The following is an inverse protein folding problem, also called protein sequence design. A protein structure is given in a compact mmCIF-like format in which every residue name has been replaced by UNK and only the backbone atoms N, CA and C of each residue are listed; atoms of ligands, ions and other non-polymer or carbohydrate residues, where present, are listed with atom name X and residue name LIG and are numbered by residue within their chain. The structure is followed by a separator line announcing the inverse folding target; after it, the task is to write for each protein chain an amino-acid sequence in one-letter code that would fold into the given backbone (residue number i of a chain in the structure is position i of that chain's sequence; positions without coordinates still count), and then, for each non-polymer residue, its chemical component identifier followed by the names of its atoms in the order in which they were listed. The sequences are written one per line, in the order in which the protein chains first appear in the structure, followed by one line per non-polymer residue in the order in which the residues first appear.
data_IF_876643868352
#
_entry.id   IF_876643868352
#
_cell.length_a   1.000
_cell.length_b   1.000
_cell.length_c   1.000
_cell.angle_alpha   90.00
_cell.angle_beta   90.00
_cell.angle_gamma   90.00
#
_symmetry.space_group_name_H-M   'P 1'
#
loop_
_entity.id
_entity.type
_entity.pdbx_description
1 polymer ?
#
# COMPACT_ATOMS: atom_id res chain seq x y z
N UNK A 1 10.86 16.52 -37.24
CA UNK A 1 10.29 16.46 -38.22
C UNK A 1 10.81 15.06 -38.49
N UNK A 2 9.55 14.39 -38.97
CA UNK A 2 9.29 12.83 -39.71
C UNK A 2 10.22 13.18 -41.05
N UNK A 3 10.33 12.04 -41.32
CA UNK A 3 11.33 11.61 -42.55
C UNK A 3 12.38 11.55 -42.55
N UNK A 4 13.48 11.04 -42.42
CA UNK A 4 14.12 10.45 -43.54
C UNK A 4 14.99 8.95 -43.03
N UNK A 5 15.43 8.19 -44.23
CA UNK A 5 15.86 6.86 -43.69
C UNK A 5 15.18 5.31 -44.05
N UNK A 6 14.03 5.06 -44.92
CA UNK A 6 13.29 4.12 -45.60
C UNK A 6 14.09 4.44 -47.06
N UNK A 7 15.54 4.31 -47.49
CA UNK A 7 16.13 3.66 -48.73
C UNK A 7 17.19 3.07 -48.57
N UNK A 8 17.35 1.52 -48.57
CA UNK A 8 18.36 0.97 -49.52
C UNK A 8 17.97 -0.96 -48.75
N UNK A 9 17.20 -1.09 -48.92
CA UNK A 9 17.42 -2.61 -49.09
C UNK A 9 18.06 -3.10 -50.61
N UNK A 10 19.30 -3.58 -50.18
CA UNK A 10 19.95 -4.79 -51.08
C UNK A 10 21.22 -4.68 -50.53
N UNK A 11 22.08 -5.13 -49.46
CA UNK A 11 23.18 -5.46 -49.02
C UNK A 11 23.04 -6.00 -47.54
N UNK A 12 21.99 -7.30 -47.34
CA UNK A 12 21.90 -7.39 -46.63
C UNK A 12 22.63 -9.00 -46.66
N UNK A 13 23.67 -9.22 -45.46
CA UNK A 13 23.67 -10.50 -44.75
C UNK A 13 25.55 -10.35 -44.06
N UNK A 14 25.92 -9.40 -44.28
CA UNK A 14 27.54 -10.02 -43.98
C UNK A 14 28.30 -9.33 -42.56
N UNK A 15 27.51 -7.58 -42.24
CA UNK A 15 28.07 -7.39 -41.20
C UNK A 15 27.38 -6.30 -40.42
N UNK A 16 26.49 -6.78 -39.63
CA UNK A 16 25.90 -6.31 -38.82
C UNK A 16 26.03 -6.79 -36.96
N UNK A 17 27.71 -6.57 -37.09
CA UNK A 17 28.88 -7.39 -36.02
C UNK A 17 28.51 -6.41 -34.77
N UNK A 18 28.05 -6.37 -33.63
CA UNK A 18 27.90 -6.38 -32.92
C UNK A 18 27.73 -5.22 -32.51
N UNK A 19 27.64 -4.15 -32.82
CA UNK A 19 27.76 -2.71 -32.13
C UNK A 19 26.16 -1.98 -32.77
N UNK A 20 25.55 -2.38 -33.29
CA UNK A 20 23.90 -2.07 -32.95
C UNK A 20 23.28 -2.64 -32.56
N UNK A 21 22.83 -3.89 -31.52
CA UNK A 21 22.47 -4.64 -30.37
C UNK A 21 22.84 -3.76 -29.17
N UNK A 22 23.83 -3.28 -28.95
CA UNK A 22 24.39 -2.79 -27.31
C UNK A 22 24.16 -1.53 -27.34
N UNK A 23 23.81 -0.64 -28.14
CA UNK A 23 23.36 0.68 -28.54
C UNK A 23 22.12 0.71 -28.91
N UNK A 24 20.94 -0.30 -29.38
CA UNK A 24 19.51 -0.67 -29.11
C UNK A 24 19.53 -0.97 -27.35
N UNK A 25 19.85 -1.78 -27.04
CA UNK A 25 19.60 -2.11 -25.65
C UNK A 25 20.20 -0.89 -24.77
N UNK A 26 21.37 0.08 -25.03
CA UNK A 26 21.29 1.28 -24.33
C UNK A 26 20.14 2.45 -24.37
N UNK A 27 19.91 2.59 -25.85
CA UNK A 27 19.17 3.51 -26.10
C UNK A 27 17.44 2.93 -25.43
N UNK A 28 17.31 1.99 -25.46
CA UNK A 28 16.08 1.09 -25.16
C UNK A 28 15.61 1.25 -23.13
N UNK A 29 16.86 1.33 -22.43
CA UNK A 29 16.92 1.38 -21.27
C UNK A 29 16.63 2.83 -21.32
N UNK A 30 17.55 3.36 -21.75
CA UNK A 30 17.31 5.53 -21.71
C UNK A 30 15.76 5.69 -22.09
N UNK A 31 15.05 4.92 -23.08
CA UNK A 31 13.54 5.28 -23.03
C UNK A 31 12.85 4.63 -21.44
N UNK A 32 13.04 3.62 -21.62
CA UNK A 32 12.79 3.00 -20.27
C UNK A 32 12.48 3.89 -19.03
N UNK A 33 14.20 4.57 -18.61
CA UNK A 33 13.88 5.08 -17.61
C UNK A 33 13.11 6.53 -18.26
N UNK A 34 13.03 6.77 -18.55
CA UNK A 34 12.28 7.96 -19.31
C UNK A 34 10.87 7.73 -19.09
N UNK A 35 10.26 6.74 -19.17
CA UNK A 35 8.92 6.01 -19.03
C UNK A 35 8.22 6.44 -20.59
N UNK A 36 9.35 6.12 -21.56
CA UNK A 36 8.92 6.62 -22.93
C UNK A 36 8.37 4.75 -23.43
N UNK A 37 8.11 4.18 -23.15
CA UNK A 37 7.34 2.51 -23.28
C UNK A 37 7.37 2.00 -24.63
N UNK A 38 6.59 2.72 -25.35
CA UNK A 38 6.44 2.98 -26.33
C UNK A 38 7.55 2.85 -27.55
N UNK A 39 8.75 3.88 -27.05
CA UNK A 39 9.84 3.85 -27.73
C UNK A 39 10.81 2.64 -27.49
N UNK A 40 10.69 1.89 -26.72
CA UNK A 40 11.39 0.94 -26.35
C UNK A 40 11.27 -0.24 -27.18
N UNK A 41 9.80 -0.44 -27.02
CA UNK A 41 9.41 -1.20 -28.37
C UNK A 41 9.31 -1.01 -29.84
N UNK A 42 9.73 0.09 -30.17
CA UNK A 42 10.05 0.90 -31.12
C UNK A 42 11.48 0.28 -32.24
N UNK A 43 11.89 0.08 -30.99
CA UNK A 43 13.61 0.03 -30.80
C UNK A 43 14.09 -1.55 -30.98
N UNK A 44 12.92 -1.84 -29.88
CA UNK A 44 13.83 -3.23 -30.15
C UNK A 44 12.84 -4.75 -31.14
N UNK A 45 12.05 -4.02 -31.33
CA UNK A 45 10.84 -5.31 -32.32
C UNK A 45 11.67 -5.49 -33.72
N UNK A 46 12.05 -4.87 -34.33
CA UNK A 46 12.82 -4.68 -35.36
C UNK A 46 14.27 -5.48 -35.42
N UNK A 47 14.86 -5.84 -34.04
CA UNK A 47 15.65 -6.57 -33.81
C UNK A 47 15.32 -8.02 -33.75
N UNK A 48 14.23 -8.09 -32.65
CA UNK A 48 13.51 -9.43 -32.96
C UNK A 48 13.01 -10.09 -34.16
N UNK A 49 12.39 -9.29 -34.99
CA UNK A 49 12.26 -9.57 -36.27
C UNK A 49 13.28 -10.25 -37.23
N UNK A 50 14.10 -9.61 -36.98
CA UNK A 50 15.35 -9.84 -37.91
C UNK A 50 16.19 -11.10 -36.88
N UNK A 51 15.68 -11.59 -36.33
CA UNK A 51 16.04 -13.00 -35.63
C UNK A 51 17.34 -12.35 -34.24
N UNK A 52 17.51 -11.16 -33.81
CA UNK A 52 18.48 -11.16 -32.96
C UNK A 52 17.80 -11.85 -31.49
N UNK A 53 17.98 -12.27 -30.55
CA UNK A 53 17.92 -13.00 -29.24
C UNK A 53 18.24 -12.13 -28.67
N UNK A 54 18.08 -11.80 -27.34
CA UNK A 54 19.26 -11.14 -25.99
C UNK A 54 17.96 -11.41 -24.71
N UNK A 55 18.67 -11.44 -23.77
CA UNK A 55 17.47 -11.50 -22.26
C UNK A 55 17.48 -10.20 -22.26
N UNK A 56 17.95 -9.11 -22.04
CA UNK A 56 17.70 -8.26 -22.28
C UNK A 56 16.80 -7.43 -23.08
N UNK A 57 16.65 -7.80 -23.89
CA UNK A 57 15.89 -7.59 -25.21
C UNK A 57 14.56 -7.85 -24.81
N UNK A 58 14.26 -8.75 -24.43
CA UNK A 58 12.93 -9.70 -23.98
C UNK A 58 12.64 -9.39 -22.36
N UNK A 59 13.78 -8.75 -21.26
CA UNK A 59 13.29 -8.37 -20.39
C UNK A 59 12.84 -6.66 -20.91
N UNK A 60 13.16 -5.92 -21.26
CA UNK A 60 12.86 -4.71 -21.45
C UNK A 60 11.63 -4.63 -22.79
N UNK A 61 11.60 -5.44 -23.29
CA UNK A 61 10.52 -5.76 -24.11
C UNK A 61 8.80 -6.15 -23.31
N UNK A 62 9.11 -7.13 -22.54
CA UNK A 62 8.21 -7.80 -21.60
C UNK A 62 7.69 -6.28 -20.38
N UNK A 63 8.76 -5.44 -20.06
CA UNK A 63 8.71 -4.28 -19.05
C UNK A 63 7.61 -3.57 -19.76
N UNK A 64 8.47 -2.99 -21.34
CA UNK A 64 7.61 -1.97 -21.64
C UNK A 64 6.00 -2.70 -21.98
N UNK A 65 5.98 -3.65 -22.26
CA UNK A 65 4.32 -4.39 -22.76
C UNK A 65 3.40 -4.43 -21.51
N UNK A 66 4.60 -4.41 -20.32
CA UNK A 66 3.49 -4.51 -18.89
C UNK A 66 3.35 -2.80 -18.06
N UNK A 67 3.60 -1.95 -19.06
CA UNK A 67 3.86 -0.40 -18.20
C UNK A 67 2.72 0.29 -19.10
N UNK A 68 2.61 -0.91 -20.31
CA UNK A 68 1.71 -0.36 -21.84
C UNK A 68 0.21 -0.96 -21.06
N UNK A 69 0.25 -1.61 -20.34
CA UNK A 69 -0.88 -2.52 -19.80
C UNK A 69 -1.17 -3.87 -21.17
N UNK A 70 -0.27 -4.19 -21.96
CA UNK A 70 -0.42 -5.29 -22.35
C UNK A 70 0.18 -6.42 -22.22
N UNK A 71 -0.77 -6.93 -21.23
CA UNK A 71 -0.19 -8.15 -20.07
C UNK A 71 0.32 -9.37 -21.00
N UNK A 72 -0.76 -9.64 -21.76
CA UNK A 72 -0.85 -11.21 -22.67
C UNK A 72 0.89 -10.93 -23.30
N UNK A 73 0.77 -10.04 -23.83
CA UNK A 73 2.33 -9.47 -24.83
C UNK A 73 3.32 -8.85 -23.86
N UNK A 74 3.83 -9.12 -22.50
CA UNK A 74 4.11 -8.97 -21.63
C UNK A 74 4.72 -10.29 -21.34
N UNK A 75 3.45 -11.53 -20.97
CA UNK A 75 4.28 -12.46 -20.52
C UNK A 75 4.91 -13.02 -21.51
N UNK A 76 4.41 -13.38 -23.33
CA UNK A 76 4.80 -13.84 -23.91
C UNK A 76 6.64 -13.18 -24.28
N UNK A 77 6.88 -11.76 -23.82
CA UNK A 77 8.01 -11.53 -23.76
C UNK A 77 9.01 -12.07 -22.54
N UNK A 78 8.39 -12.56 -21.63
CA UNK A 78 8.72 -12.75 -20.31
C UNK A 78 9.14 -14.30 -20.40
N UNK A 79 8.69 -15.20 -21.01
CA UNK A 79 8.41 -16.64 -21.29
C UNK A 79 10.00 -16.44 -22.59
N UNK A 80 10.06 -16.12 -23.66
CA UNK A 80 11.17 -16.06 -24.44
C UNK A 80 12.43 -15.33 -23.95
N UNK A 81 12.74 -14.64 -22.60
CA UNK A 81 13.55 -14.39 -21.55
C UNK A 81 13.57 -15.53 -21.01
N UNK A 82 12.83 -16.03 -20.50
CA UNK A 82 13.24 -17.42 -19.52
C UNK A 82 13.77 -18.49 -20.12
N UNK A 83 13.35 -18.82 -21.07
CA UNK A 83 14.21 -20.13 -22.50
C UNK A 83 15.25 -19.37 -22.73
N UNK A 84 15.31 -18.37 -22.75
CA UNK A 84 17.10 -17.96 -22.86
C UNK A 84 18.29 -18.04 -21.70
N UNK A 85 17.20 -17.33 -20.43
CA UNK A 85 17.95 -17.83 -18.85
C UNK A 85 16.82 -18.13 -18.34
N UNK A 86 16.86 -19.24 -17.74
CA UNK A 86 16.05 -19.68 -16.32
C UNK A 86 15.67 -19.66 -15.22
N UNK A 87 17.15 -19.07 -14.83
CA UNK A 87 17.96 -18.16 -13.58
C UNK A 87 17.90 -17.12 -13.68
N UNK A 88 17.34 -16.23 -14.10
CA UNK A 88 17.10 -14.92 -13.86
C UNK A 88 15.97 -14.54 -13.51
N UNK A 89 16.19 -14.26 -11.91
CA UNK A 89 14.62 -14.33 -10.79
C UNK A 89 13.80 -13.34 -11.54
N UNK A 90 14.39 -12.04 -11.89
CA UNK A 90 13.34 -11.00 -12.19
C UNK A 90 12.45 -11.04 -13.43
N UNK A 91 12.62 -12.08 -14.70
CA UNK A 91 12.06 -12.85 -14.99
C UNK A 91 10.85 -13.19 -14.98
N UNK A 92 10.81 -14.51 -14.33
CA UNK A 92 9.74 -14.72 -13.13
C UNK A 92 8.83 -13.84 -12.61
N UNK A 93 9.93 -13.09 -11.59
CA UNK A 93 8.81 -11.75 -11.20
C UNK A 93 8.02 -10.86 -11.91
N UNK A 94 8.54 -10.33 -13.29
CA UNK A 94 8.01 -9.93 -13.99
C UNK A 94 6.41 -11.13 -14.71
N UNK A 95 6.98 -11.92 -14.73
CA UNK A 95 5.99 -12.92 -15.35
C UNK A 95 5.15 -12.96 -14.27
N UNK A 96 5.22 -13.26 -12.71
CA UNK A 96 4.02 -13.16 -12.20
C UNK A 96 3.37 -11.96 -11.86
N UNK A 97 3.77 -11.24 -12.03
CA UNK A 97 3.06 -9.48 -11.97
C UNK A 97 2.25 -9.75 -13.47
N UNK A 98 3.05 -9.84 -14.29
CA UNK A 98 1.59 -10.10 -15.72
C UNK A 98 0.56 -10.93 -15.28
N UNK A 99 0.91 -11.87 -14.67
CA UNK A 99 -0.47 -13.04 -14.37
C UNK A 99 -1.01 -13.15 -13.50
N UNK A 100 -0.82 -11.97 -12.28
CA UNK A 100 -1.50 -10.96 -11.46
C UNK A 100 -2.64 -10.18 -12.03
N UNK A 101 -2.13 -9.61 -13.12
CA UNK A 101 -2.66 -8.54 -14.28
C UNK A 101 -3.62 -9.01 -14.90
N UNK A 102 -3.42 -10.35 -15.28
CA UNK A 102 -4.57 -11.41 -16.10
C UNK A 102 -5.37 -12.26 -15.06
N UNK A 103 -5.15 -11.97 -14.13
CA UNK A 103 -5.91 -12.29 -13.47
C UNK A 103 -5.78 -14.18 -12.89
N UNK A 104 -4.60 -14.51 -13.48
CA UNK A 104 -4.11 -15.83 -13.78
C UNK A 104 -3.59 -15.91 -12.45
N UNK A 105 -4.07 -16.41 -10.90
CA UNK A 105 -3.72 -16.08 -9.63
C UNK A 105 -2.45 -17.27 -9.44
N UNK A 106 -2.78 -18.58 -9.91
CA UNK A 106 -2.44 -19.96 -9.87
C UNK A 106 -0.86 -20.23 -10.78
N UNK A 107 -1.11 -19.08 -12.20
CA UNK A 107 0.48 -18.99 -12.68
C UNK A 107 1.41 -18.06 -12.22
N UNK A 108 0.64 -16.61 -11.60
CA UNK A 108 1.56 -16.18 -10.94
C UNK A 108 2.18 -16.76 -9.66
N UNK A 109 1.71 -17.54 -8.54
CA UNK A 109 2.33 -18.14 -7.54
C UNK A 109 2.93 -18.99 -7.76
N UNK A 110 3.02 -19.32 -9.34
CA UNK A 110 4.25 -20.62 -9.54
C UNK A 110 5.05 -19.77 -10.26
N UNK A 111 5.00 -18.92 -10.74
CA UNK A 111 6.36 -17.96 -11.74
C UNK A 111 6.93 -17.27 -9.91
N UNK A 112 5.97 -16.73 -8.94
CA UNK A 112 7.14 -16.22 -8.25
C UNK A 112 7.79 -17.15 -7.02
N UNK A 113 7.28 -18.75 -6.70
CA UNK A 113 7.86 -19.82 -6.75
C UNK A 113 9.27 -19.97 -7.56
N UNK A 114 9.32 -20.28 -8.15
CA UNK A 114 10.59 -20.25 -9.15
C UNK A 114 11.22 -18.75 -9.09
N UNK A 115 11.06 -17.66 -8.93
CA UNK A 115 11.77 -16.48 -8.45
C UNK A 115 12.57 -16.48 -7.50
N UNK A 116 11.84 -17.17 -6.05
CA UNK A 116 12.17 -17.45 -4.91
C UNK A 116 13.31 -18.49 -4.89
N UNK A 117 12.91 -19.41 -5.51
CA UNK A 117 13.76 -20.98 -5.90
C UNK A 117 15.57 -20.14 -6.21
N UNK A 118 15.40 -19.14 -7.09
CA UNK A 118 16.68 -18.58 -7.96
C UNK A 118 16.89 -18.12 -6.46
N UNK A 119 15.97 -16.80 -6.11
CA UNK A 119 16.59 -15.42 -5.13
C UNK A 119 15.85 -15.62 -3.95
N UNK A 120 16.27 -16.72 -2.82
CA UNK A 120 15.55 -17.00 -1.94
C UNK A 120 15.18 -15.57 -1.13
N UNK A 121 15.66 -14.22 -0.93
CA UNK A 121 16.24 -12.78 -0.44
C UNK A 121 14.81 -12.11 -1.02
N UNK A 122 14.52 -12.42 -2.01
CA UNK A 122 13.55 -11.31 -3.21
C UNK A 122 12.39 -11.13 -2.16
N UNK A 123 12.58 -10.00 -0.90
CA UNK A 123 11.44 -9.93 -0.31
C UNK A 123 10.19 -8.97 -0.54
N UNK A 124 10.23 -8.53 -1.94
CA UNK A 124 9.29 -7.71 -3.16
C UNK A 124 8.31 -8.90 -3.27
N UNK A 125 8.67 -10.35 -3.66
CA UNK A 125 8.35 -11.15 -3.90
C UNK A 125 7.42 -11.73 -2.96
N UNK A 126 7.92 -12.31 -1.90
CA UNK A 126 6.90 -12.39 -0.50
C UNK A 126 5.82 -11.64 -0.49
N UNK A 127 5.67 -9.57 -0.45
CA UNK A 127 4.53 -9.02 -0.13
C UNK A 127 3.60 -9.56 -1.14
N UNK A 128 4.10 -9.47 -2.43
CA UNK A 128 3.15 -9.63 -3.58
C UNK A 128 2.57 -11.46 -3.71
N UNK A 129 3.06 -11.93 -2.82
CA UNK A 129 2.28 -13.64 -2.99
C UNK A 129 1.62 -13.23 -1.68
N UNK A 130 1.63 -12.57 -0.66
CA UNK A 130 0.68 -12.32 0.81
C UNK A 130 -0.38 -11.45 -0.20
N UNK A 131 -0.33 -10.71 -0.55
CA UNK A 131 -1.31 -10.02 -1.39
C UNK A 131 -2.27 -11.06 -2.24
N UNK A 132 -1.25 -11.94 -2.98
CA UNK A 132 -2.07 -13.00 -4.00
C UNK A 132 -2.79 -14.07 -3.21
N UNK A 133 -2.06 -14.79 -2.35
CA UNK A 133 -2.92 -15.35 -1.23
C UNK A 133 -4.02 -14.96 -0.21
N UNK A 134 -3.51 -13.80 -0.10
CA UNK A 134 -5.53 -13.05 0.35
C UNK A 134 -6.42 -12.98 -0.30
N UNK A 135 -6.22 -11.81 -1.38
CA UNK A 135 -7.44 -11.89 -2.82
C UNK A 135 -7.89 -13.40 -2.92
N UNK A 136 -6.88 -14.27 -3.03
CA UNK A 136 -7.91 -15.60 -3.63
C UNK A 136 -8.16 -16.20 -2.39
N UNK A 137 -8.20 -16.20 -1.35
CA UNK A 137 -8.85 -16.71 0.33
C UNK A 137 -8.13 -17.71 0.38
N UNK A 138 -6.89 -17.75 -0.46
CA UNK A 138 -5.73 -18.93 0.57
C UNK A 138 -5.04 -18.58 1.88
N UNK A 139 -6.05 -18.65 3.25
CA UNK A 139 -5.73 -18.10 4.58
C UNK A 139 -4.29 -18.64 4.83
N UNK A 140 -3.92 -20.05 4.89
CA UNK A 140 -3.29 -20.61 5.25
C UNK A 140 -1.87 -20.55 4.84
N UNK A 141 -2.18 -20.60 3.71
CA UNK A 141 -0.72 -20.27 2.58
C UNK A 141 -0.15 -18.78 2.79
N UNK A 142 -1.26 -17.54 3.42
CA UNK A 142 -1.09 -15.89 3.58
C UNK A 142 0.22 -16.31 4.83
N UNK A 143 -0.72 -16.91 5.58
CA UNK A 143 -0.48 -16.88 7.06
C UNK A 143 1.15 -17.35 7.07
N UNK A 144 1.31 -18.52 6.26
CA UNK A 144 2.42 -19.19 6.37
C UNK A 144 3.51 -18.51 5.68
N UNK A 145 3.30 -17.85 4.59
CA UNK A 145 4.28 -16.70 4.22
C UNK A 145 4.39 -15.52 4.66
N UNK A 146 3.54 -14.54 5.62
CA UNK A 146 3.40 -13.96 6.52
C UNK A 146 4.23 -14.02 7.67
N UNK A 147 3.87 -14.92 8.26
CA UNK A 147 5.01 -15.87 8.99
C UNK A 147 6.55 -15.65 8.99
N UNK A 148 7.01 -16.16 7.73
CA UNK A 148 7.92 -16.63 6.90
C UNK A 148 9.53 -15.48 7.12
N UNK A 149 8.82 -14.14 6.48
CA UNK A 149 9.12 -13.19 6.04
C UNK A 149 8.82 -11.78 6.92
N UNK A 150 7.53 -11.67 7.07
CA UNK A 150 6.99 -10.29 7.80
C UNK A 150 6.72 -10.08 9.01
N UNK A 151 6.62 -11.45 9.88
CA UNK A 151 5.70 -10.92 11.32
C UNK A 151 6.18 -12.61 11.54
N UNK A 152 7.34 -12.78 12.66
CA UNK A 152 7.35 -13.96 12.98
C UNK A 152 6.19 -14.79 14.09
N UNK A 153 5.38 -13.60 14.58
CA UNK A 153 4.13 -14.01 15.46
C UNK A 153 2.98 -14.29 14.51
N UNK A 154 2.79 -14.39 13.38
CA UNK A 154 2.07 -14.80 12.29
C UNK A 154 2.03 -16.10 12.09
N UNK A 155 1.11 -17.08 12.82
CA UNK A 155 1.08 -17.81 13.07
C UNK A 155 -0.39 -18.90 12.97
N UNK A 156 -0.09 -20.18 13.07
CA UNK A 156 -1.44 -20.78 13.23
C UNK A 156 -2.39 -20.33 14.41
N UNK A 157 -1.93 -19.78 15.49
CA UNK A 157 -1.80 -19.76 17.13
C UNK A 157 -2.34 -18.30 16.89
N UNK A 158 -2.03 -17.25 16.10
CA UNK A 158 -1.97 -16.21 16.46
C UNK A 158 -3.43 -15.30 16.22
N UNK A 159 -3.95 -15.67 15.96
CA UNK A 159 -5.94 -15.47 15.67
C UNK A 159 -6.64 -16.03 17.06
N UNK A 160 -6.00 -17.35 17.49
CA UNK A 160 -6.25 -18.02 19.30
C UNK A 160 -5.67 -16.59 20.11
N UNK A 161 -4.82 -16.36 19.88
CA UNK A 161 -4.06 -15.05 20.89
C UNK A 161 -5.15 -14.25 20.96
N UNK A 162 -5.60 -13.60 19.95
CA UNK A 162 -6.29 -12.46 19.86
C UNK A 162 -7.51 -12.48 20.50
N UNK A 163 -8.23 -13.70 19.52
CA UNK A 163 -9.52 -14.21 20.31
C UNK A 163 -9.75 -14.54 21.62
N UNK A 164 -9.04 -15.15 22.08
CA UNK A 164 -9.03 -15.55 23.75
C UNK A 164 -8.22 -14.54 24.83
N UNK A 165 -7.60 -12.98 23.91
CA UNK A 165 -7.27 -12.71 24.97
C UNK A 165 -8.13 -11.99 25.97
N UNK A 166 -7.41 -11.28 27.51
CA UNK A 166 -8.95 -11.01 28.43
C UNK A 166 -8.24 -9.46 28.38
N UNK A 167 -7.19 -8.96 27.95
CA UNK A 167 -7.10 -7.85 27.97
C UNK A 167 -7.84 -6.88 27.67
N UNK A 168 -7.91 -5.45 28.79
CA UNK A 168 -9.02 -4.19 27.98
C UNK A 168 -8.04 -3.18 28.38
N UNK A 169 -8.68 -1.97 28.26
CA UNK A 169 -8.62 -0.80 28.59
C UNK A 169 -7.57 -0.27 29.72
N UNK A 170 -8.62 -1.03 31.05
CA UNK A 170 -8.28 -0.89 32.73
C UNK A 170 -7.50 -1.82 33.14
N UNK A 171 -7.27 -3.16 32.20
CA UNK A 171 -6.07 -3.67 32.51
C UNK A 171 -5.17 -4.01 30.65
N UNK A 172 -4.45 -3.27 30.41
CA UNK A 172 -4.14 -3.35 28.75
C UNK A 172 -2.53 -4.45 29.35
N UNK A 173 -2.57 -5.09 27.96
CA UNK A 173 -1.24 -5.87 28.13
C UNK A 173 -0.13 -4.91 28.49
N UNK A 174 1.05 -5.91 29.29
CA UNK A 174 2.29 -5.60 29.19
C UNK A 174 2.87 -4.89 28.04
N UNK A 175 2.72 -5.51 26.96
CA UNK A 175 3.85 -4.90 25.69
C UNK A 175 2.80 -3.49 25.32
N UNK A 176 0.96 -3.42 25.63
CA UNK A 176 0.70 -2.44 25.04
C UNK A 176 1.17 -1.20 25.42
N UNK A 177 1.25 -1.05 27.33
CA UNK A 177 1.94 -0.12 28.26
C UNK A 177 3.48 0.12 27.71
N UNK A 178 4.30 -0.91 27.28
CA UNK A 178 5.56 -0.70 26.87
C UNK A 178 5.49 0.29 25.73
N UNK A 179 4.91 -0.10 24.81
CA UNK A 179 4.35 0.70 23.41
C UNK A 179 4.55 1.73 23.86
N UNK A 180 3.13 2.50 24.47
CA UNK A 180 2.85 3.52 24.59
C UNK A 180 3.77 4.40 25.00
N UNK A 181 4.53 3.79 25.95
CA UNK A 181 6.00 4.72 26.69
C UNK A 181 7.32 4.96 25.74
N UNK A 182 7.19 4.26 24.73
CA UNK A 182 8.21 4.08 23.46
C UNK A 182 7.40 5.26 22.75
N UNK A 183 6.27 5.11 21.78
CA UNK A 183 5.97 5.62 21.48
C UNK A 183 5.61 7.70 21.51
N UNK A 184 5.52 8.04 23.24
CA UNK A 184 5.32 9.06 23.92
C UNK A 184 6.84 9.57 24.50
N UNK A 185 8.14 8.72 23.99
CA UNK A 185 9.29 9.29 23.79
C UNK A 185 9.56 9.63 22.43
N UNK A 186 9.01 8.96 21.26
CA UNK A 186 9.33 9.56 20.00
C UNK A 186 8.57 10.74 19.40
N UNK A 187 7.26 10.98 20.23
CA UNK A 187 6.32 12.24 20.19
C UNK A 187 7.54 13.35 20.90
N UNK A 188 7.95 13.17 21.81
CA UNK A 188 8.80 14.36 22.72
C UNK A 188 10.43 14.53 22.28
N UNK A 189 11.03 13.43 21.62
CA UNK A 189 12.42 13.54 21.80
C UNK A 189 12.92 13.36 20.54
N UNK A 190 11.82 12.83 19.56
CA UNK A 190 12.02 12.11 18.26
C UNK A 190 12.60 11.18 17.61
N UNK A 191 12.85 10.79 16.48
CA UNK A 191 13.28 9.66 16.40
C UNK A 191 15.07 9.72 16.01
N UNK A 192 16.15 9.82 16.99
CA UNK A 192 17.10 9.73 17.07
C UNK A 192 18.49 9.09 16.12
N UNK A 193 17.37 8.09 16.08
CA UNK A 193 18.86 7.02 15.57
C UNK A 193 18.51 7.78 14.23
N UNK A 194 17.39 7.99 13.08
CA UNK A 194 17.32 7.91 11.78
C UNK A 194 16.89 10.03 11.93
N UNK A 195 17.88 10.61 12.84
CA UNK A 195 17.87 12.08 13.23
C UNK A 195 16.29 12.69 12.54
N UNK A 196 15.14 12.49 13.26
CA UNK A 196 14.16 12.75 12.64
C UNK A 196 14.07 13.40 13.98
N UNK A 197 13.46 14.88 13.70
CA UNK A 197 13.56 15.91 14.71
C UNK A 197 11.70 15.75 15.09
N UNK A 198 11.79 15.88 16.61
CA UNK A 198 10.49 15.72 17.71
C UNK A 198 9.28 16.13 16.69
N UNK A 199 9.46 17.17 15.94
CA UNK A 199 8.22 18.13 15.41
C UNK A 199 7.67 17.16 13.97
N UNK A 200 8.32 16.40 13.39
CA UNK A 200 8.45 15.51 12.48
C UNK A 200 7.19 14.30 12.31
N UNK A 201 7.58 13.62 13.99
CA UNK A 201 7.48 12.10 14.35
C UNK A 201 6.06 12.45 14.80
N UNK A 202 4.88 11.26 13.90
CA UNK A 202 4.17 11.26 14.21
C UNK A 202 2.99 12.73 13.30
N UNK A 203 2.90 13.83 12.37
CA UNK A 203 2.43 14.79 12.50
C UNK A 203 1.37 14.79 11.58
N UNK A 204 0.44 13.29 11.32
CA UNK A 204 -0.75 12.76 11.35
C UNK A 204 -0.99 12.64 9.43
N UNK A 205 0.42 12.35 9.10
CA UNK A 205 0.79 12.29 7.43
C UNK A 205 -0.18 10.81 6.56
N UNK A 206 -0.44 9.92 8.03
CA UNK A 206 -1.45 8.48 7.53
C UNK A 206 -2.49 8.89 6.97
N UNK A 207 -3.48 10.00 7.15
CA UNK A 207 -4.68 10.13 6.62
C UNK A 207 -4.50 10.96 5.32
N UNK A 208 -3.76 11.65 4.66
CA UNK A 208 -3.65 11.76 3.85
C UNK A 208 -4.31 11.34 2.33
N UNK A 209 -3.61 10.09 2.43
CA UNK A 209 -4.63 8.94 0.94
C UNK A 209 -5.72 9.21 1.27
N UNK A 210 -6.30 9.55 2.77
CA UNK A 210 -7.62 8.64 2.36
C UNK A 210 -8.55 9.96 2.75
N UNK A 211 -8.02 11.34 2.29
CA UNK A 211 -9.21 12.36 2.80
C UNK A 211 -10.40 12.32 2.19
N UNK A 212 -10.16 11.76 0.54
CA UNK A 212 -11.74 12.24 -0.09
C UNK A 212 -12.73 10.83 0.11
N UNK A 213 -12.23 9.53 0.24
CA UNK A 213 -12.75 8.61 1.00
C UNK A 213 -13.15 9.01 2.05
N UNK A 214 -12.49 9.09 3.21
CA UNK A 214 -13.41 9.84 4.22
C UNK A 214 -14.88 10.69 4.03
N UNK A 215 -14.41 11.77 2.77
CA UNK A 215 -15.33 12.52 2.57
C UNK A 215 -16.45 12.02 1.98
N UNK A 216 -16.55 10.99 1.53
CA UNK A 216 -17.53 10.33 0.39
C UNK A 216 -18.24 9.46 1.86
N UNK A 217 -17.52 8.56 2.73
CA UNK A 217 -18.28 8.45 3.81
C UNK A 217 -19.07 9.04 4.76
N UNK A 218 -18.26 10.11 5.17
CA UNK A 218 -19.71 11.41 5.68
C UNK A 218 -20.32 11.71 5.39
N UNK A 219 -20.28 11.99 3.76
CA UNK A 219 -21.62 12.60 2.79
C UNK A 219 -22.44 10.84 3.06
N UNK A 220 -22.00 10.08 2.91
CA UNK A 220 -23.09 8.56 2.75
C UNK A 220 -23.70 8.69 4.11
N UNK A 221 -23.23 8.83 4.83
CA UNK A 221 -23.79 8.87 6.49
C UNK A 221 -24.30 9.82 7.13
N UNK A 222 -24.15 11.17 6.68
CA UNK A 222 -24.73 12.45 7.18
C UNK A 222 -23.92 12.72 8.60
N UNK A 223 -22.52 12.34 8.37
CA UNK A 223 -22.02 12.39 9.53
C UNK A 223 -21.85 14.05 9.51
N UNK A 224 -21.54 13.99 11.21
CA UNK A 224 -21.18 15.70 11.96
C UNK A 224 -19.85 15.88 12.31
N UNK A 225 -20.12 15.11 12.99
CA UNK A 225 -18.86 14.60 14.48
C UNK A 225 -17.59 13.67 14.05
N UNK A 226 -16.62 13.76 14.19
CA UNK A 226 -15.60 12.62 13.92
C UNK A 226 -14.04 12.56 15.26
N UNK A 227 -14.04 11.78 15.44
CA UNK A 227 -13.19 11.27 16.23
C UNK A 227 -12.14 10.70 15.07
N UNK A 228 -10.78 11.05 15.38
CA UNK A 228 -9.45 10.56 14.92
C UNK A 228 -8.88 10.11 16.08
N UNK A 229 -8.70 8.65 15.98
CA UNK A 229 -8.65 7.55 17.32
C UNK A 229 -6.93 7.33 16.59
N UNK A 230 -5.64 7.11 17.00
CA UNK A 230 -4.40 7.64 16.48
C UNK A 230 -4.05 8.70 16.12
N UNK A 231 -4.25 9.84 16.12
CA UNK A 231 -4.45 11.03 15.35
C UNK A 231 -2.95 11.56 15.52
N UNK A 232 -1.85 10.89 16.21
CA UNK A 232 -0.50 11.96 16.22
C UNK A 232 -0.33 13.24 17.12
N UNK A 233 0.23 14.23 16.39
CA UNK A 233 0.02 15.67 16.85
C UNK A 233 -1.18 16.40 16.33
N UNK A 234 -2.11 15.82 15.01
CA UNK A 234 -3.21 16.48 14.70
C UNK A 234 -2.86 17.61 13.56
N UNK A 235 -1.40 17.66 13.29
CA UNK A 235 -1.03 18.76 12.39
C UNK A 235 -1.89 18.88 10.96
N UNK A 236 -2.43 17.56 10.73
CA UNK A 236 -3.58 17.39 9.54
C UNK A 236 -4.77 18.90 9.49
N UNK A 237 -5.20 19.02 10.89
CA UNK A 237 -6.55 19.43 10.95
C UNK A 237 -6.11 21.08 11.56
N UNK A 238 -4.57 21.68 11.81
CA UNK A 238 -4.60 22.81 11.74
C UNK A 238 -4.37 23.61 10.70
N UNK A 239 -3.98 22.79 9.63
CA UNK A 239 -4.01 24.69 8.50
C UNK A 239 -3.29 23.72 7.38
N UNK A 240 -4.42 23.35 6.37
CA UNK A 240 -4.21 22.80 5.23
C UNK A 240 -5.16 23.26 3.84
N UNK A 241 -4.98 23.65 2.53
CA UNK A 241 -5.68 24.78 1.43
C UNK A 241 -5.52 23.57 0.87
N UNK A 242 -6.97 22.79 0.79
CA UNK A 242 -7.54 21.61 -0.33
C UNK A 242 -8.31 22.27 -1.23
N UNK A 243 -8.06 21.87 -2.43
CA UNK A 243 -8.72 21.72 -3.63
C UNK A 243 -9.11 20.45 -4.41
N UNK A 244 -10.93 20.64 -4.32
CA UNK A 244 -11.12 19.75 -5.38
C UNK A 244 -11.58 19.56 -6.70
N UNK A 245 -11.71 18.51 -7.27
CA UNK A 245 -12.31 18.54 -8.89
C UNK A 245 -12.59 19.91 -9.23
N UNK A 246 -13.95 20.20 -8.60
CA UNK A 246 -14.44 21.24 -9.33
C UNK A 246 -13.86 22.60 -8.57
N UNK A 247 -12.74 22.67 -8.62
CA UNK A 247 -11.71 23.91 -7.89
C UNK A 247 -11.88 24.93 -6.92
N UNK A 248 -12.93 24.24 -6.11
CA UNK A 248 -13.54 24.67 -4.57
C UNK A 248 -12.28 25.14 -3.55
N UNK A 249 -11.95 25.99 -2.62
CA UNK A 249 -11.03 25.37 -2.27
C UNK A 249 -11.18 26.13 -0.81
N UNK A 250 -10.70 24.74 0.40
CA UNK A 250 -11.07 24.73 1.66
C UNK A 250 -9.85 24.98 2.35
N UNK A 251 -10.00 25.52 3.40
CA UNK A 251 -8.79 25.88 4.22
C UNK A 251 -8.84 24.82 5.38
N UNK A 252 -9.58 23.97 5.52
CA UNK A 252 -9.32 23.17 6.40
C UNK A 252 -9.93 21.52 5.86
N UNK A 253 -9.44 20.50 6.70
CA UNK A 253 -9.78 19.13 6.18
C UNK A 253 -11.71 19.36 6.97
N UNK A 254 -11.54 19.96 8.04
CA UNK A 254 -12.96 20.03 8.92
C UNK A 254 -14.31 20.84 7.70
N UNK A 255 -13.20 21.89 7.11
CA UNK A 255 -14.32 22.09 6.13
C UNK A 255 -14.82 21.53 4.70
N UNK A 256 -13.38 21.01 4.42
CA UNK A 256 -13.36 20.10 3.06
C UNK A 256 -14.64 19.02 3.43
N UNK A 257 -14.53 18.60 4.77
CA UNK A 257 -15.19 17.92 5.18
C UNK A 257 -16.96 17.66 6.07
N UNK A 258 -16.95 18.77 6.03
CA UNK A 258 -18.50 19.71 6.17
C UNK A 258 -19.00 18.87 8.03
N UNK A 259 -18.14 19.10 8.49
CA UNK A 259 -18.06 18.71 10.00
C UNK A 259 -18.02 19.38 10.94
N UNK A 260 -18.82 19.55 11.62
CA UNK A 260 -18.84 20.45 13.16
C UNK A 260 -18.01 20.18 14.12
N UNK A 261 -17.39 19.17 14.16
CA UNK A 261 -16.56 18.97 15.13
C UNK A 261 -15.25 17.66 14.91
N UNK A 262 -14.11 17.66 15.25
CA UNK A 262 -13.13 17.21 14.90
C UNK A 262 -12.74 16.80 16.48
N UNK A 263 -12.68 15.56 17.00
CA UNK A 263 -11.31 15.31 18.48
C UNK A 263 -10.73 14.45 18.02
N UNK A 264 -9.08 14.65 18.45
CA UNK A 264 -8.05 13.94 18.35
C UNK A 264 -7.99 13.31 19.87
N UNK A 265 -7.61 12.08 19.36
CA UNK A 265 -6.78 11.21 20.22
C UNK A 265 -5.45 10.69 19.78
N UNK A 266 -5.11 10.67 21.27
CA UNK A 266 -3.50 9.38 20.54
C UNK A 266 -3.13 9.34 22.24
N UNK A 267 -3.18 7.83 22.70
CA UNK A 267 -2.64 7.60 23.59
C UNK A 267 -1.04 7.68 23.96
N UNK A 268 -0.18 8.24 22.80
CA UNK A 268 1.32 8.32 23.48
C UNK A 268 1.89 10.20 23.23
N UNK A 269 0.49 11.07 22.81
CA UNK A 269 0.60 12.20 22.67
C UNK A 269 -0.64 13.31 24.06
N UNK A 270 0.84 13.31 25.45
CA UNK A 270 -0.03 14.49 25.86
C UNK A 270 -0.82 15.38 25.76
N UNK A 271 -1.16 15.95 24.61
CA UNK A 271 -2.19 16.88 24.26
C UNK A 271 -3.56 16.03 23.90
N UNK A 272 -3.33 14.90 23.71
CA UNK A 272 -4.58 14.11 22.71
C UNK A 272 -4.19 12.66 23.66
N UNK A 273 -3.96 12.57 24.61
CA UNK A 273 -4.16 11.07 25.65
C UNK A 273 -5.30 10.85 26.14
N UNK A 274 -6.01 12.42 26.00
CA UNK A 274 -7.67 11.76 27.14
C UNK A 274 -8.30 11.28 26.20
N UNK A 275 -9.08 10.13 26.32
CA UNK A 275 -10.17 9.17 25.67
C UNK A 275 -11.74 10.22 25.76
N UNK A 276 -12.10 10.39 24.87
CA UNK A 276 -13.69 10.75 24.31
C UNK A 276 -14.08 10.46 25.23
N UNK A 277 -15.67 11.52 25.95
CA UNK A 277 -16.34 11.29 27.16
C UNK A 277 -17.66 11.33 26.52
N UNK A 278 -17.25 11.06 24.55
CA UNK A 278 -18.52 10.48 24.22
C UNK A 278 -18.57 10.11 22.88
N UNK A 279 -19.56 9.45 22.39
CA UNK A 279 -19.92 9.32 20.97
C UNK A 279 -19.89 10.26 20.07
N UNK A 280 -18.70 9.90 18.83
CA UNK A 280 -18.78 10.73 17.48
C UNK A 280 -19.69 9.82 16.47
N UNK A 281 -20.50 10.45 15.13
CA UNK A 281 -20.93 10.03 14.20
C UNK A 281 -19.88 9.10 13.45
N UNK A 282 -18.43 9.73 13.26
CA UNK A 282 -17.62 8.86 12.33
C UNK A 282 -16.12 8.88 13.68
N UNK A 283 -15.43 7.43 13.52
CA UNK A 283 -14.36 7.00 14.16
C UNK A 283 -13.34 6.68 12.73
N UNK A 284 -12.27 7.54 13.17
CA UNK A 284 -11.35 6.92 11.76
C UNK A 284 -10.18 6.57 12.23
N UNK A 285 -9.33 5.91 11.99
CA UNK A 285 -8.04 5.09 12.43
C UNK A 285 -7.36 5.04 10.92
N UNK A 286 -5.68 5.42 11.29
CA UNK A 286 -5.15 5.07 10.02
C UNK A 286 -3.84 5.12 10.78
N UNK A 287 -2.64 4.07 10.55
CA UNK A 287 -1.62 3.52 10.96
C UNK A 287 -1.73 3.36 12.52
N UNK A 288 -2.29 2.37 12.98
CA UNK A 288 -2.90 2.14 14.43
C UNK A 288 -2.63 0.82 14.98
N UNK A 289 -3.56 0.08 14.17
CA UNK A 289 -4.01 -1.50 14.80
C UNK A 289 -2.92 -2.15 14.82
N UNK A 290 -1.63 -1.97 13.30
CA UNK A 290 -0.54 -2.72 13.09
C UNK A 290 0.28 -2.56 14.00
N UNK A 291 0.27 -1.06 14.78
CA UNK A 291 1.06 -1.24 15.84
C UNK A 291 0.77 -1.21 17.23
N UNK A 292 -0.60 -1.99 17.38
CA UNK A 292 -1.12 -3.07 18.57
C UNK A 292 -0.61 -4.58 18.36
N UNK A 293 -0.41 -5.15 19.42
CA UNK A 293 0.31 -6.43 19.72
C UNK A 293 -1.50 -7.10 19.48
N UNK A 294 -1.18 -8.42 18.74
CA UNK A 294 -2.71 -9.08 18.33
C UNK A 294 -3.37 -9.50 19.58
N UNK A 295 -2.68 -9.55 20.96
CA UNK A 295 -3.52 -9.81 21.97
C UNK A 295 -4.48 -8.27 23.03
N UNK A 296 -4.03 -7.31 22.00
CA UNK A 296 -4.91 -6.06 23.02
C UNK A 296 -5.65 -5.18 21.32
N UNK A 297 -5.61 -6.31 20.31
CA UNK A 297 -6.15 -6.07 19.33
C UNK A 297 -7.91 -5.66 19.40
N UNK A 298 -8.40 -7.30 19.19
CA UNK A 298 -9.72 -7.02 20.16
C UNK A 298 -10.44 -5.74 21.11
N UNK A 299 -10.12 -6.03 22.21
CA UNK A 299 -10.48 -4.63 22.67
C UNK A 299 -10.18 -3.23 22.16
N UNK A 300 -9.12 -3.10 21.68
CA UNK A 300 -9.09 -1.51 21.25
C UNK A 300 -9.75 -1.73 19.74
N UNK A 301 -10.29 -2.67 18.83
CA UNK A 301 -10.87 -2.65 17.86
C UNK A 301 -12.33 -1.95 18.83
N UNK A 302 -13.52 -2.74 19.75
CA UNK A 302 -14.37 -3.11 20.81
C UNK A 302 -14.25 -1.35 20.93
N UNK A 303 -13.11 -0.70 21.87
CA UNK A 303 -13.40 0.44 22.26
C UNK A 303 -14.13 1.55 20.82
N UNK A 304 -13.17 1.59 20.01
CA UNK A 304 -13.17 2.22 18.62
C UNK A 304 -14.62 1.77 18.30
N UNK A 305 -15.09 0.64 18.10
CA UNK A 305 -16.67 0.59 17.41
C UNK A 305 -17.80 1.74 18.91
N UNK A 306 -17.40 1.21 19.88
CA UNK A 306 -18.16 1.64 20.91
C UNK A 306 -18.04 3.61 21.13
N UNK A 307 -17.18 3.98 20.18
CA UNK A 307 -17.44 5.28 20.17
C UNK A 307 -17.77 5.95 18.68
N UNK A 308 -17.98 5.27 17.95
CA UNK A 308 -19.00 5.64 16.82
C UNK A 308 -20.42 5.31 16.99
N UNK A 309 -21.01 5.92 16.21
CA UNK A 309 -22.34 6.00 16.01
C UNK A 309 -22.55 5.70 14.59
N UNK A 310 -22.11 6.24 13.50
CA UNK A 310 -22.47 6.05 12.46
C UNK A 310 -21.64 4.82 11.68
N UNK A 311 -20.62 5.72 11.46
CA UNK A 311 -19.26 4.52 10.97
C UNK A 311 -18.11 4.71 11.42
N UNK A 312 -17.09 3.94 11.44
CA UNK A 312 -15.70 3.78 11.41
C UNK A 312 -14.73 3.24 9.94
N UNK A 313 -14.19 3.99 9.78
CA UNK A 313 -12.71 4.10 8.60
C UNK A 313 -11.65 3.85 8.92
N UNK A 314 -11.17 2.35 8.61
CA UNK A 314 -9.58 2.03 9.32
C UNK A 314 -8.85 1.60 7.79
N UNK A 315 -7.72 2.07 8.01
CA UNK A 315 -6.77 1.16 7.19
C UNK A 315 -5.69 0.95 7.64
N UNK A 316 -4.98 -0.49 7.57
CA UNK A 316 -4.58 -1.19 8.30
C UNK A 316 -2.93 -1.50 7.55
N UNK A 317 -1.83 -1.52 7.60
CA UNK A 317 -0.99 -1.08 7.03
C UNK A 317 -0.09 -2.79 7.43
N UNK A 318 -0.49 -3.92 6.43
CA UNK A 318 0.52 -5.14 6.77
C UNK A 318 1.43 -5.41 5.85
N UNK A 319 2.41 -5.03 5.87
CA UNK A 319 3.43 -4.84 5.50
C UNK A 319 4.62 -4.40 6.85
N UNK A 320 6.33 -4.68 6.36
CA UNK A 320 7.25 -4.23 7.71
C UNK A 320 7.25 -2.40 7.69
N UNK A 321 7.08 -1.74 8.99
CA UNK A 321 7.56 -0.07 9.28
C UNK A 321 9.17 0.14 8.51
N UNK A 322 8.98 0.99 8.04
CA UNK A 322 10.51 1.75 8.42
C UNK A 322 11.38 2.22 9.62
N UNK A 323 9.94 2.18 10.53
CA UNK A 323 10.00 2.89 11.90
C UNK A 323 10.96 1.20 12.67
N UNK A 324 11.88 1.22 13.49
CA UNK A 324 12.28 0.22 14.55
C UNK A 324 12.11 1.43 16.03
N UNK A 325 11.55 0.51 16.83
CA UNK A 325 11.07 0.85 17.98
C UNK A 325 12.65 1.07 18.98
N UNK A 326 12.93 1.56 20.02
CA UNK A 326 14.02 1.62 20.82
C UNK A 326 14.16 -0.07 21.35
N UNK A 327 13.50 -0.87 21.72
CA UNK A 327 13.60 -2.08 22.14
C UNK A 327 14.00 -2.92 20.66
N UNK A 328 14.22 -2.92 19.60
CA UNK A 328 14.82 -3.51 18.42
C UNK A 328 13.40 -3.83 17.76
N UNK A 329 12.15 -3.82 18.44
CA UNK A 329 10.98 -4.27 17.65
C UNK A 329 10.53 -3.51 16.33
N UNK A 330 9.94 -3.75 14.90
CA UNK A 330 9.44 -3.20 14.01
C UNK A 330 7.95 -2.51 14.87
N UNK A 331 8.09 -1.53 14.08
CA UNK A 331 7.23 -0.55 14.67
C UNK A 331 5.20 -1.14 14.47
N UNK A 332 5.70 -2.00 13.17
CA UNK A 332 4.57 -2.89 12.84
C UNK A 332 4.46 -4.36 13.32
N UNK A 333 3.66 -4.42 14.35
CA UNK A 333 4.08 -5.66 15.49
C UNK A 333 2.75 -6.52 15.19
N UNK A 334 1.95 -6.01 14.35
CA UNK A 334 0.92 -7.17 14.20
C UNK A 334 0.50 -7.16 12.45
N UNK A 335 1.31 -7.64 11.43
CA UNK A 335 1.38 -7.47 10.29
C UNK A 335 0.45 -9.21 9.84
N UNK A 336 -0.87 -9.07 9.29
CA UNK A 336 -1.59 -10.41 9.28
C UNK A 336 -1.97 -10.67 7.77
N UNK A 337 -2.36 -10.97 7.42
CA UNK A 337 -3.25 -11.08 6.11
C UNK A 337 -5.06 -11.17 6.33
N UNK A 338 -5.40 -10.81 5.29
CA UNK A 338 -7.06 -10.11 5.31
C UNK A 338 -7.99 -10.98 5.65
N UNK A 339 -7.84 -12.42 5.68
CA UNK A 339 -8.36 -13.50 6.83
C UNK A 339 -8.37 -13.13 8.08
N UNK A 340 -7.46 -13.02 8.99
CA UNK A 340 -7.09 -12.89 10.02
C UNK A 340 -8.06 -11.33 10.42
N UNK A 341 -7.49 -10.38 9.77
CA UNK A 341 -8.26 -8.97 10.52
C UNK A 341 -9.88 -9.04 10.28
N UNK A 342 -10.29 -9.60 9.47
CA UNK A 342 -11.68 -9.97 9.16
C UNK A 342 -12.07 -10.92 10.21
N UNK A 343 -11.64 -11.91 10.89
CA UNK A 343 -11.55 -13.32 11.67
C UNK A 343 -11.96 -12.11 12.98
N UNK A 344 -11.09 -11.24 13.19
CA UNK A 344 -11.72 -10.27 14.67
C UNK A 344 -12.02 -9.34 14.77
N UNK A 345 -12.44 -8.77 13.18
CA UNK A 345 -13.43 -7.67 13.15
C UNK A 345 -14.98 -8.53 13.44
N UNK A 346 -15.11 -9.58 12.86
CA UNK A 346 -16.36 -9.70 12.52
C UNK A 346 -16.85 -10.37 14.31
N UNK A 347 -16.22 -10.73 14.70
CA UNK A 347 -16.25 -10.92 16.31
C UNK A 347 -16.92 -9.27 17.18
N UNK A 348 -16.05 -8.35 16.85
CA UNK A 348 -16.28 -7.22 17.50
C UNK A 348 -17.58 -6.42 16.99
N UNK A 349 -17.66 -6.56 15.88
CA UNK A 349 -18.50 -5.60 14.83
C UNK A 349 -20.11 -6.14 15.13
N UNK A 350 -19.92 -7.86 15.16
CA UNK A 350 -21.11 -8.71 15.92
C UNK A 350 -22.37 -7.51 17.13
N UNK A 351 -21.22 -6.86 18.14
CA UNK A 351 -21.67 -6.01 18.90
C UNK A 351 -22.48 -4.96 18.67
N UNK A 352 -22.18 -4.48 17.22
CA UNK A 352 -22.35 -3.04 16.57
C UNK A 352 -22.91 -2.55 15.44
N UNK A 353 -23.95 -3.66 15.51
CA UNK A 353 -24.99 -3.83 14.30
C UNK A 353 -25.41 -2.91 13.32
N UNK A 354 -25.49 -1.40 13.77
CA UNK A 354 -25.84 -0.40 13.25
C UNK A 354 -24.72 0.56 12.80
N UNK A 355 -23.21 0.41 13.29
CA UNK A 355 -22.35 0.62 12.59
C UNK A 355 -21.79 0.49 11.66
N UNK A 356 -21.65 1.07 10.36
CA UNK A 356 -21.11 0.92 9.36
C UNK A 356 -19.75 1.01 9.19
N UNK A 357 -18.99 0.02 8.81
CA UNK A 357 -17.69 0.20 8.32
C UNK A 357 -16.90 0.03 7.15
N UNK A 358 -15.92 0.37 7.07
CA UNK A 358 -14.95 0.56 5.92
C UNK A 358 -13.17 -0.10 6.06
N UNK A 359 -12.94 -0.68 6.40
CA UNK A 359 -11.28 -1.22 7.18
C UNK A 359 -10.48 -1.96 5.49
N UNK A 360 -9.89 -1.01 5.44
CA UNK A 360 -8.73 -1.15 4.14
C UNK A 360 -7.69 -2.17 4.57
N UNK A 361 -7.03 -3.67 4.60
CA UNK A 361 -6.44 -4.09 4.92
C UNK A 361 -5.26 -3.82 3.34
N UNK A 362 -4.18 -2.98 4.17
CA UNK A 362 -3.00 -2.52 2.91
C UNK A 362 -1.75 -3.45 2.40
N UNK A 363 -1.45 -3.71 1.30
CA UNK A 363 -0.28 -4.64 1.42
C UNK A 363 0.67 -3.86 0.32
N UNK A 364 1.78 -4.03 0.58
CA UNK A 364 2.86 -3.48 -0.48
C UNK A 364 2.67 -4.64 -1.94
N UNK A 365 2.41 -3.67 -2.84
CA UNK A 365 2.65 -4.43 -4.22
C UNK A 365 3.80 -3.54 -5.56
N UNK A 366 4.92 -4.61 -5.46
CA UNK A 366 5.92 -4.22 -6.19
C UNK A 366 5.93 -4.85 -7.29
N UNK A 367 5.71 -4.11 -8.72
CA UNK A 367 6.37 -4.31 -9.83
C UNK A 367 7.12 -3.63 -10.60
N UNK A 368 7.06 -4.02 -11.69
CA UNK A 368 8.50 -2.87 -12.88
C UNK A 368 7.70 -1.35 -12.79
N UNK A 369 6.91 -0.65 -12.69
CA UNK A 369 6.68 0.20 -12.15
C UNK A 369 7.05 1.00 -10.80
N UNK A 370 7.55 0.12 -10.06
CA UNK A 370 7.71 0.18 -8.70
C UNK A 370 6.77 -0.62 -7.68
N UNK A 371 7.39 0.32 -6.16
CA UNK A 371 6.37 0.19 -4.95
C UNK A 371 5.44 0.94 -5.15
N UNK A 372 3.94 -0.13 -4.66
CA UNK A 372 2.70 0.74 -4.54
C UNK A 372 1.86 0.08 -3.33
N UNK A 373 0.93 0.65 -3.14
CA UNK A 373 -0.21 -0.06 -2.40
C UNK A 373 -1.30 -0.34 -3.28
N UNK A 374 -1.85 -1.41 -2.77
CA UNK A 374 -3.24 -2.46 -2.73
C UNK A 374 -3.54 -2.84 -1.62
N UNK A 375 -5.18 -3.03 -1.45
CA UNK A 375 -5.90 -2.96 -0.48
C UNK A 375 -6.87 -4.14 -0.68
N UNK A 376 -7.04 -5.09 0.49
CA UNK A 376 -8.18 -4.96 0.58
C UNK A 376 -9.49 -4.91 1.53
N UNK A 377 -10.42 -4.27 0.88
CA UNK A 377 -11.88 -3.68 1.61
C UNK A 377 -12.55 -5.01 2.60
N UNK A 378 -12.59 -4.53 4.13
CA UNK A 378 -13.98 -5.51 4.51
C UNK A 378 -14.89 -3.95 4.99
N UNK A 379 -15.78 -4.60 4.74
CA UNK A 379 -17.13 -3.73 5.04
C UNK A 379 -18.31 -4.52 5.11
N UNK A 380 -19.55 -4.14 6.16
CA UNK A 380 -20.61 -4.18 5.74
C UNK A 380 -21.71 -3.58 4.86
N UNK A 381 -20.75 -2.53 4.45
CA UNK A 381 -21.79 -1.63 3.42
C UNK A 381 -21.37 -1.48 2.30
N UNK A 382 -21.91 -2.70 1.30
CA UNK A 382 -21.43 -3.42 -0.35
C UNK A 382 -21.98 -1.61 -0.86
N UNK A 383 -22.79 -0.89 -0.76
CA UNK A 383 -22.37 0.49 -1.53
C UNK A 383 -20.99 1.15 -1.52
N UNK A 384 -19.91 0.70 -0.30
CA UNK A 384 -18.98 1.72 -0.33
C UNK A 384 -18.06 1.74 -1.31
N UNK A 385 -17.87 0.28 -1.96
CA UNK A 385 -16.88 -0.07 -3.11
C UNK A 385 -17.48 0.75 -4.09
N UNK A 386 -18.77 1.30 -4.27
CA UNK A 386 -19.31 2.23 -5.78
C UNK A 386 -18.81 3.62 -5.31
N UNK A 387 -18.67 3.95 -4.63
CA UNK A 387 -18.62 5.40 -3.83
C UNK A 387 -17.29 6.04 -3.39
N UNK A 388 -16.67 4.80 -2.93
CA UNK A 388 -15.32 5.60 -2.49
C UNK A 388 -14.30 5.86 -3.36
N UNK A 389 -14.23 7.21 -3.72
CA UNK A 389 -13.40 7.82 -4.49
C UNK A 389 -12.16 7.96 -4.02
N UNK A 390 -11.28 6.85 -4.42
CA UNK A 390 -9.69 7.59 -3.91
C UNK A 390 -9.03 8.59 -4.49
N UNK A 391 -9.52 8.72 -6.16
CA UNK A 391 -8.98 10.41 -6.89
C UNK A 391 -8.85 11.82 -5.77
N UNK A 392 -8.03 12.46 -6.19
CA UNK A 392 -7.34 13.23 -5.65
C UNK A 392 -8.10 14.68 -5.49
N UNK A 393 -7.90 14.82 -4.01
CA UNK A 393 -8.29 16.23 -3.58
C UNK A 393 -7.03 16.96 -3.60
N UNK A 394 -6.80 17.90 -4.39
CA UNK A 394 -5.04 18.67 -4.60
C UNK A 394 -4.83 19.17 -3.40
N UNK A 395 -3.75 19.21 -2.64
CA UNK A 395 -3.10 19.59 -1.03
C UNK A 395 -2.40 20.70 -2.11
N UNK A 396 -2.93 22.25 -1.59
CA UNK A 396 -2.38 23.25 -2.28
C UNK A 396 -1.09 23.55 -1.78
N UNK A 397 -1.62 23.68 -0.40
CA UNK A 397 -0.50 24.23 0.66
C UNK A 397 -0.88 23.16 1.84
N UNK A 398 0.13 23.05 2.72
CA UNK A 398 0.35 22.28 3.96
C UNK A 398 1.68 21.94 4.66
N UNK A 399 1.77 22.32 5.83
CA UNK A 399 2.76 21.66 6.62
C UNK A 399 3.94 20.49 6.00
N UNK A 400 5.01 21.49 5.62
CA UNK A 400 5.88 19.97 5.02
C UNK A 400 6.08 18.85 5.85
N UNK A 401 5.62 18.49 7.18
CA UNK A 401 5.64 17.77 7.99
C UNK A 401 4.34 16.71 7.72
N UNK A 402 3.46 17.31 7.26
CA UNK A 402 2.50 16.50 6.54
C UNK A 402 2.98 15.82 4.95
N UNK A 403 3.17 16.87 4.20
CA UNK A 403 3.33 16.79 2.69
C UNK A 403 4.86 17.45 2.12
N UNK A 404 5.60 16.47 1.88
CA UNK A 404 7.02 17.17 1.32
C UNK A 404 6.87 17.78 0.12
N UNK A 405 5.89 17.51 -1.02
CA UNK A 405 5.66 18.61 -1.98
C UNK A 405 4.49 18.32 -2.34
N UNK A 406 4.41 19.85 -3.12
CA UNK A 406 2.89 20.59 -3.23
C UNK A 406 2.90 20.86 -4.35
N UNK A 407 2.18 20.71 -5.37
CA UNK A 407 0.58 19.80 -4.55
C UNK A 407 0.88 18.39 -4.72
N UNK A 408 -0.01 17.83 -3.45
CA UNK A 408 0.22 16.86 -3.32
C UNK A 408 -0.96 16.05 -3.94
N UNK A 409 -0.42 14.82 -4.57
CA UNK A 409 -2.24 14.05 -5.08
C UNK A 409 -1.92 12.77 -4.86
N UNK A 410 -2.64 11.43 -4.32
CA UNK A 410 -2.65 10.61 -4.62
C UNK A 410 -3.13 10.11 -6.30
N UNK A 411 -2.80 9.09 -6.31
CA UNK A 411 -3.31 8.18 -7.69
C UNK A 411 -3.45 7.27 -7.66
N UNK A 412 -4.42 6.51 -8.09
CA UNK A 412 -4.84 5.37 -8.25
C UNK A 412 -4.70 4.89 -10.07
N UNK A 413 -3.96 3.77 -10.48
CA UNK A 413 -3.37 3.85 -11.49
C UNK A 413 -4.60 2.27 -12.50
N UNK A 414 -4.60 2.35 -13.54
CA UNK A 414 -5.73 1.40 -13.63
C UNK A 414 -5.57 0.16 -13.09
N UNK A 415 -4.71 0.00 -12.33
CA UNK A 415 -4.73 -1.75 -11.78
C UNK A 415 -5.13 -1.37 -10.40
N UNK A 416 -5.97 -0.22 -10.07
CA UNK A 416 -6.56 -0.42 -8.69
C UNK A 416 -5.53 0.17 -7.76
N UNK A 417 -3.79 0.14 -8.22
CA UNK A 417 -2.88 0.56 -7.24
C UNK A 417 -2.62 1.91 -6.67
N UNK A 418 -2.67 2.11 -5.35
CA UNK A 418 -2.94 3.40 -5.01
C UNK A 418 -0.87 3.87 -5.02
N UNK A 419 -0.67 4.65 -5.63
CA UNK A 419 0.64 5.55 -5.68
C UNK A 419 0.91 7.07 -4.90
N UNK A 420 1.94 7.08 -4.17
CA UNK A 420 2.01 8.44 -3.17
C UNK A 420 2.47 9.33 -3.92
#
# INVERSE_FOLDING_TARGET
MIHFAMSNMTGFEGNMKKIDLQQAISIAHKYYQSKQYSQVKHILQPLIQHGVQGIDIYYFMAAAHYCLDEYEQAVEAYHRGIQMNPDFAILHAGLGNAYVQLKFYDAAINSYNQALTINPDYLDIYYNQVYVYSITGQADNAITVCGRVLDKECNSDSLEIALESKYDRSNPSPAYLSYIDMYSKLHIDGDLENKVHAKMVYAGKSMVPWITAIKDLIALTNSKTLLDYGSGKGFQYESMLLEDKDQMKYQSLQKYWNVSEIYCYDPGYPSYQKLPRKQYDAVVLTDVLEHCRQEDIKWILAEIFSLARKFVFANIACYKARQILPNGDNAHCTIRPTAWWNSVLHLVVSSYPEVKYCVLVEFIWTDINGEGSVFQMLSNCGSFDKVLDFSSVTIVEADENLVPYVPYSVRVDSKGILYR
#
